data_IF_672649529255
#
_entry.id   IF_672649529255
#
_cell.length_a   1.000
_cell.length_b   1.000
_cell.length_c   1.000
_cell.angle_alpha   90.00
_cell.angle_beta   90.00
_cell.angle_gamma   90.00
#
_symmetry.space_group_name_H-M   'P 1'
#
loop_
_entity.id
_entity.type
_entity.pdbx_description
1 polymer ?
#
# COMPACT_ATOMS: atom_id res chain seq x y z
N UNK A 1 14.90 -1.77 7.48
CA UNK A 1 14.35 -1.95 8.66
C UNK A 1 15.15 -2.74 9.72
N UNK A 2 16.92 -2.81 9.73
CA UNK A 2 17.86 -3.34 10.26
C UNK A 2 18.11 -3.08 11.90
N UNK A 3 18.06 -1.67 11.95
CA UNK A 3 17.94 -1.36 13.18
C UNK A 3 16.91 -1.02 14.13
N UNK A 4 15.66 -0.88 14.32
CA UNK A 4 14.77 -1.17 15.07
C UNK A 4 13.58 -1.79 14.43
N UNK A 5 13.51 -2.89 14.09
CA UNK A 5 12.55 -3.51 13.35
C UNK A 5 11.58 -4.10 13.87
N UNK A 6 11.41 -4.03 15.23
CA UNK A 6 10.01 -3.90 16.04
C UNK A 6 8.93 -2.85 16.04
N UNK A 7 9.82 -1.51 16.38
CA UNK A 7 9.00 -0.06 15.96
C UNK A 7 8.52 0.16 14.67
N UNK A 8 9.32 -0.39 13.49
CA UNK A 8 9.11 -0.69 12.24
C UNK A 8 7.78 -1.02 11.82
N UNK A 9 7.54 -2.55 12.47
CA UNK A 9 6.65 -3.19 11.58
C UNK A 9 5.24 -2.35 12.83
N UNK A 10 5.36 -2.01 14.29
CA UNK A 10 4.49 -1.44 14.98
C UNK A 10 4.21 -0.09 14.15
N UNK A 11 4.76 0.77 13.79
CA UNK A 11 4.50 2.02 12.54
C UNK A 11 3.61 1.51 11.49
N UNK A 12 3.90 0.58 11.15
CA UNK A 12 3.28 0.28 9.43
C UNK A 12 1.83 -0.41 9.92
N UNK A 13 1.75 -1.15 11.20
CA UNK A 13 0.46 -1.58 11.82
C UNK A 13 -0.47 0.00 11.74
N UNK A 14 0.40 0.75 12.86
CA UNK A 14 -0.63 2.28 13.03
C UNK A 14 -0.73 3.11 12.08
N UNK A 15 -0.32 2.97 11.15
CA UNK A 15 -0.63 3.99 10.22
C UNK A 15 -1.99 3.13 9.15
N UNK A 16 -1.50 1.98 8.26
CA UNK A 16 -2.15 1.03 7.70
C UNK A 16 -3.64 0.80 8.05
N UNK A 17 -3.24 0.30 9.72
CA UNK A 17 -4.98 -0.14 10.16
C UNK A 17 -5.37 1.32 10.25
N UNK A 18 -4.92 2.35 10.72
CA UNK A 18 -5.75 4.03 11.35
C UNK A 18 -6.18 4.23 9.48
N UNK A 19 -5.84 4.09 8.87
CA UNK A 19 -6.05 4.76 6.90
C UNK A 19 -7.32 3.85 7.19
N UNK A 20 -6.98 2.41 7.05
CA UNK A 20 -7.81 1.47 6.81
C UNK A 20 -9.36 1.90 7.40
N UNK A 21 -9.32 1.81 8.87
CA UNK A 21 -10.51 2.27 9.37
C UNK A 21 -11.51 4.03 9.16
N UNK A 22 -10.73 4.65 8.82
CA UNK A 22 -11.32 5.63 8.11
C UNK A 22 -11.73 5.78 6.74
N UNK A 23 -11.69 4.51 6.39
CA UNK A 23 -12.31 4.20 5.03
C UNK A 23 -11.47 4.00 3.87
N UNK A 24 -10.20 4.36 3.93
CA UNK A 24 -9.02 4.80 2.69
C UNK A 24 -9.35 3.65 1.72
N UNK A 25 -9.39 3.68 0.47
CA UNK A 25 -8.99 2.78 -0.74
C UNK A 25 -7.85 2.21 -0.51
N UNK A 26 -6.71 2.90 -0.45
CA UNK A 26 -5.47 2.95 -0.59
C UNK A 26 -4.47 4.09 -0.17
N UNK A 27 -3.31 3.98 0.20
CA UNK A 27 -2.29 4.97 0.54
C UNK A 27 -1.08 5.26 -0.15
N UNK A 28 -1.02 7.01 -0.56
CA UNK A 28 0.42 6.77 -1.16
C UNK A 28 1.28 7.31 -0.55
N UNK A 29 2.70 7.01 -0.92
CA UNK A 29 3.54 7.64 -0.59
C UNK A 29 4.79 8.23 -1.88
N UNK A 30 5.17 9.29 -1.58
CA UNK A 30 6.23 10.44 -2.59
C UNK A 30 7.40 9.40 -2.12
N UNK A 31 7.80 8.51 -0.97
CA UNK A 31 8.93 7.85 -1.08
C UNK A 31 9.40 6.19 -1.01
N UNK A 32 10.08 5.73 -1.79
CA UNK A 32 10.30 4.33 -2.39
C UNK A 32 10.82 3.42 -0.82
N UNK A 33 11.71 3.71 -0.06
CA UNK A 33 11.35 3.56 1.44
C UNK A 33 10.18 2.97 2.07
N UNK A 34 9.65 3.97 2.66
CA UNK A 34 8.33 4.02 2.96
C UNK A 34 7.14 3.10 2.55
N UNK A 35 7.29 3.24 0.74
CA UNK A 35 6.54 2.25 -0.07
C UNK A 35 6.97 0.69 0.34
N UNK A 36 8.22 0.60 0.04
CA UNK A 36 8.92 -0.83 0.36
C UNK A 36 8.59 -1.71 2.07
N UNK A 37 8.11 -0.35 3.00
CA UNK A 37 7.81 -0.78 4.30
C UNK A 37 6.30 -1.13 4.80
N UNK A 38 5.50 -0.29 4.10
CA UNK A 38 4.23 -0.01 4.14
C UNK A 38 3.48 -1.27 2.69
N UNK A 39 4.05 -1.30 2.41
CA UNK A 39 3.88 -2.42 1.17
C UNK A 39 4.01 -3.88 1.73
N UNK A 40 5.70 -3.85 1.42
CA UNK A 40 6.47 -5.45 1.83
C UNK A 40 6.26 -5.94 3.81
N UNK A 41 6.06 -5.10 4.22
CA UNK A 41 5.56 -5.44 5.98
C UNK A 41 4.38 -5.22 6.46
N UNK A 42 3.76 -5.24 5.83
CA UNK A 42 1.94 -5.06 6.33
C UNK A 42 1.85 -6.81 6.25
N UNK A 43 2.28 -7.50 5.62
CA UNK A 43 1.92 -9.13 6.78
C UNK A 43 2.53 -9.30 7.77
N UNK A 44 3.62 -8.65 8.44
CA UNK A 44 4.30 -8.96 9.64
C UNK A 44 3.72 -7.88 10.45
N UNK A 45 3.04 -7.10 9.98
CA UNK A 45 2.55 -6.15 10.58
C UNK A 45 0.67 -6.46 11.31
N UNK A 46 0.14 -7.13 10.19
CA UNK A 46 -0.82 -8.13 10.80
C UNK A 46 -1.22 -8.90 11.58
N UNK A 47 0.29 -10.06 10.92
CA UNK A 47 0.21 -10.93 12.31
C UNK A 47 1.03 -10.58 13.47
N UNK A 48 1.26 -9.32 13.86
CA UNK A 48 1.92 -9.15 14.78
C UNK A 48 0.41 -8.00 15.64
N UNK A 49 -0.56 -7.92 15.26
CA UNK A 49 -1.80 -7.17 15.90
C UNK A 49 -2.46 -8.26 15.42
N UNK A 50 -2.52 -9.23 14.76
CA UNK A 50 -3.59 -9.92 14.53
C UNK A 50 -4.83 -9.62 14.44
N UNK A 51 -4.77 -9.07 12.93
CA UNK A 51 -5.50 -7.94 12.47
C UNK A 51 -5.64 -8.00 10.84
N UNK A 52 -6.06 -8.38 9.94
CA UNK A 52 -5.83 -8.10 8.68
C UNK A 52 -6.03 -6.55 7.81
N UNK A 53 -5.20 -6.25 7.48
CA UNK A 53 -4.92 -5.03 6.72
C UNK A 53 -5.23 -4.85 5.84
N UNK A 54 -4.46 -5.62 4.79
CA UNK A 54 -4.61 -5.55 3.18
C UNK A 54 -5.16 -4.22 2.71
N UNK A 55 -4.14 -3.13 2.60
CA UNK A 55 -4.41 -1.87 2.64
C UNK A 55 -3.46 -1.88 0.93
N UNK A 56 -3.94 -1.29 0.18
CA UNK A 56 -3.15 -1.16 -1.54
C UNK A 56 -2.05 0.11 -0.58
N UNK A 57 -0.96 0.03 -1.34
CA UNK A 57 -0.01 1.08 -1.04
C UNK A 57 0.62 1.39 -2.13
N UNK A 58 0.38 2.76 -3.00
CA UNK A 58 0.72 3.10 -4.05
C UNK A 58 1.84 4.32 -4.18
N UNK A 59 3.01 4.08 -4.82
CA UNK A 59 3.78 4.78 -5.30
C UNK A 59 3.10 5.81 -6.15
N UNK A 60 3.53 7.28 -5.29
CA UNK A 60 3.35 8.78 -5.77
C UNK A 60 3.32 8.98 -7.40
N UNK A 61 4.27 8.29 -7.93
CA UNK A 61 4.66 8.24 -9.39
C UNK A 61 3.18 7.31 -10.05
N UNK A 62 3.15 6.07 -9.59
CA UNK A 62 2.28 4.83 -9.88
C UNK A 62 0.87 6.05 -10.29
N UNK A 63 0.44 6.46 -9.06
CA UNK A 63 -1.11 7.49 -8.92
C UNK A 63 -1.02 7.98 -10.38
N UNK A 64 -0.10 8.82 -10.49
CA UNK A 64 0.21 10.13 -11.40
C UNK A 64 0.31 9.06 -12.70
N UNK A 65 1.23 7.84 -13.32
CA UNK A 65 0.80 7.23 -14.51
C UNK A 65 -0.52 6.87 -14.77
N UNK A 66 -1.19 6.40 -13.72
CA UNK A 66 -2.94 5.96 -13.78
C UNK A 66 -3.61 6.90 -14.00
N UNK A 67 -3.34 8.45 -13.29
CA UNK A 67 -4.16 9.55 -13.82
C UNK A 67 -3.90 10.21 -15.31
N UNK A 68 -2.84 9.84 -15.77
CA UNK A 68 -2.26 10.18 -17.03
C UNK A 68 -2.73 8.58 -18.18
N UNK A 69 -3.25 7.85 -17.48
CA UNK A 69 -3.88 6.92 -18.70
C UNK A 69 -2.45 6.20 -18.95
N UNK A 70 -1.77 5.41 -18.13
CA UNK A 70 -0.22 4.33 -18.31
C UNK A 70 -0.92 3.22 -17.91
N UNK A 71 -0.67 2.38 -18.41
CA UNK A 71 -1.49 1.08 -17.92
C UNK A 71 -0.76 0.14 -16.82
N UNK A 72 -1.25 -0.35 -16.02
CA UNK A 72 -1.04 -0.88 -14.29
C UNK A 72 0.15 -2.16 -14.85
N UNK A 73 -0.25 -2.77 -15.78
CA UNK A 73 1.01 -3.39 -16.68
C UNK A 73 2.26 -3.09 -16.72
N UNK A 74 2.41 -1.52 -16.76
CA UNK A 74 3.88 -0.91 -17.94
C UNK A 74 4.39 -0.27 -16.31
N UNK A 75 3.40 -0.46 -15.44
CA UNK A 75 3.96 0.45 -14.25
C UNK A 75 4.03 -0.97 -12.71
N UNK A 76 3.69 -2.01 -13.44
CA UNK A 76 4.14 -2.97 -12.60
C UNK A 76 3.47 -3.53 -11.46
N UNK A 77 2.17 -2.85 -11.48
CA UNK A 77 1.10 -2.64 -10.08
C UNK A 77 1.05 -4.44 -9.08
N UNK A 78 1.09 -5.06 -10.43
CA UNK A 78 0.90 -6.49 -10.01
C UNK A 78 2.18 -7.58 -9.28
N UNK A 79 2.99 -6.79 -9.30
CA UNK A 79 4.20 -6.74 -8.05
C UNK A 79 3.83 -6.57 -6.84
N UNK A 80 3.02 -5.53 -6.31
CA UNK A 80 2.98 -4.99 -4.90
C UNK A 80 2.79 -6.58 -3.97
N UNK A 81 3.20 -6.59 -3.06
CA UNK A 81 2.80 -7.50 -1.69
C UNK A 81 1.61 -7.79 -1.41
N UNK A 82 0.43 -6.28 -1.60
CA UNK A 82 -0.49 -6.11 -0.84
C UNK A 82 -1.42 -5.87 -2.87
N UNK A 83 -2.30 -6.66 -2.72
CA UNK A 83 -3.05 -6.86 -4.16
C UNK A 83 -3.70 -5.33 -4.30
N UNK A 84 -3.40 -5.12 -5.38
CA UNK A 84 -3.99 -3.26 -6.10
C UNK A 84 -5.09 -4.01 -7.07
N UNK A 85 -5.85 -4.66 -6.68
CA UNK A 85 -6.98 -5.39 -7.95
C UNK A 85 -8.15 -4.65 -7.71
N UNK A 86 -8.34 -4.50 -6.09
CA UNK A 86 -9.81 -3.72 -5.78
C UNK A 86 -9.77 -2.68 -6.20
N UNK A 87 -8.27 -1.66 -5.75
CA UNK A 87 -8.26 -0.38 -6.20
C UNK A 87 -8.52 0.05 -7.59
N UNK A 88 -7.74 -0.93 -8.39
CA UNK A 88 -7.79 -0.53 -9.64
C UNK A 88 -9.24 -0.98 -10.46
N UNK A 89 -10.10 -1.68 -10.15
CA UNK A 89 -11.49 -1.89 -10.42
C UNK A 89 -12.77 -0.81 -10.37
N UNK A 90 -12.18 0.17 -9.26
CA UNK A 90 -12.77 0.73 -8.75
C UNK A 90 -12.18 2.08 -9.39
N UNK A 91 -10.95 2.29 -9.91
CA UNK A 91 -10.58 3.52 -10.58
C UNK A 91 -10.74 2.98 -12.25
N UNK A 92 -11.29 1.63 -12.51
CA UNK A 92 -11.81 2.18 -14.04
C UNK A 92 -12.90 2.31 -14.03
N UNK A 93 -14.02 2.16 -13.06
CA UNK A 93 -15.22 2.53 -13.28
C UNK A 93 -15.54 3.85 -13.38
N UNK A 94 -14.53 4.39 -12.49
CA UNK A 94 -14.78 5.86 -12.50
C UNK A 94 -14.50 6.84 -13.82
N UNK A 95 -15.41 7.37 -14.51
CA UNK A 95 -15.44 7.97 -15.27
C UNK A 95 -14.29 9.33 -15.97
#
# INVERSE_FOLDING_TARGET
>A
MTINPKNSVNMVANHTIDAKDRGADAMVTPCPLCHLNLDGYQPNAASARKREIDLPIIHLPQLLGLALGISPEAMRLNKHIVSTKKLLSELVISP
#
